data_IF_516880318641
#
_entry.id   IF_516880318641
#
_cell.length_a   1.000
_cell.length_b   1.000
_cell.length_c   1.000
_cell.angle_alpha   90.00
_cell.angle_beta   90.00
_cell.angle_gamma   90.00
#
_symmetry.space_group_name_H-M   'P 1'
#
loop_
_entity.id
_entity.type
_entity.pdbx_description
1 polymer ?
#
# COMPACT_ATOMS: atom_id res chain seq x y z
N UNK A 1 3.84 10.82 -20.38
CA UNK A 1 4.11 9.64 -20.25
C UNK A 1 4.71 9.11 -18.68
N UNK A 2 4.54 8.35 -18.13
CA UNK A 2 5.22 7.64 -16.68
C UNK A 2 5.65 6.58 -17.21
N UNK A 3 6.70 6.02 -16.51
CA UNK A 3 7.44 4.81 -16.03
C UNK A 3 6.99 4.50 -14.56
N UNK A 4 5.99 3.38 -14.32
CA UNK A 4 6.08 2.76 -12.91
C UNK A 4 6.14 1.56 -12.45
N UNK A 5 7.09 1.25 -11.44
CA UNK A 5 7.81 0.38 -11.02
C UNK A 5 6.51 -0.04 -10.13
N UNK A 6 6.16 -1.33 -10.19
CA UNK A 6 5.13 -2.17 -9.42
C UNK A 6 5.71 -3.03 -8.72
N UNK A 7 5.49 -3.00 -7.04
CA UNK A 7 5.90 -3.56 -6.08
C UNK A 7 5.36 -4.22 -5.49
N UNK A 8 5.43 -5.73 -5.23
CA UNK A 8 4.61 -6.60 -4.73
C UNK A 8 5.24 -7.75 -3.42
N UNK A 9 5.26 -7.57 -2.24
CA UNK A 9 6.01 -8.37 -1.58
C UNK A 9 4.98 -9.68 -1.49
N UNK A 10 5.53 -10.79 -1.65
CA UNK A 10 4.78 -12.33 -1.69
C UNK A 10 5.42 -13.18 -1.04
N UNK A 11 5.04 -12.89 0.44
CA UNK A 11 5.29 -14.24 1.08
C UNK A 11 5.02 -15.43 0.98
N UNK A 12 6.01 -16.45 0.80
CA UNK A 12 5.48 -17.73 -0.03
C UNK A 12 5.30 -17.89 -0.81
N UNK A 13 5.86 -17.14 -1.96
CA UNK A 13 5.73 -17.03 -3.23
C UNK A 13 4.11 -17.61 -4.12
N UNK A 14 3.10 -17.29 -3.27
CA UNK A 14 1.65 -17.12 -3.22
C UNK A 14 1.59 -15.84 -3.42
N UNK A 15 -0.25 -15.38 -4.44
CA UNK A 15 -1.07 -14.28 -4.77
C UNK A 15 -2.44 -14.89 -4.74
N UNK A 16 -3.17 -13.89 -4.33
CA UNK A 16 -4.47 -13.84 -4.57
C UNK A 16 -4.52 -13.64 -6.07
N UNK A 17 -5.31 -14.70 -6.84
CA UNK A 17 -5.94 -14.64 -8.24
C UNK A 17 -6.39 -13.57 -8.41
N UNK A 18 -7.40 -12.70 -7.28
CA UNK A 18 -8.20 -11.67 -8.27
C UNK A 18 -7.42 -10.21 -7.88
N UNK A 19 -5.96 -10.29 -6.87
CA UNK A 19 -4.92 -9.62 -7.45
C UNK A 19 -4.02 -9.46 -8.92
N UNK A 20 -4.32 -10.51 -8.97
CA UNK A 20 -3.64 -11.23 -10.30
C UNK A 20 -4.31 -10.40 -11.46
N UNK A 21 -5.38 -10.36 -11.74
CA UNK A 21 -6.39 -10.16 -12.77
C UNK A 21 -6.24 -8.52 -12.53
N UNK A 22 -6.69 -7.95 -11.42
CA UNK A 22 -6.42 -6.77 -11.16
C UNK A 22 -4.98 -6.14 -11.77
N UNK A 23 -3.87 -6.63 -11.25
CA UNK A 23 -2.64 -5.98 -11.87
C UNK A 23 -2.69 -6.54 -13.45
N UNK A 24 -3.16 -7.44 -14.74
CA UNK A 24 -2.84 -7.58 -15.66
C UNK A 24 -3.94 -6.60 -16.54
N UNK A 25 -5.23 -6.10 -15.71
CA UNK A 25 -6.17 -5.24 -16.17
C UNK A 25 -5.29 -3.76 -15.96
N UNK A 26 -4.76 -3.29 -14.51
CA UNK A 26 -3.94 -2.73 -14.82
C UNK A 26 -2.93 -2.09 -16.18
N UNK A 27 -2.01 -3.34 -16.08
CA UNK A 27 -1.10 -3.06 -17.56
C UNK A 27 -1.53 -2.85 -19.02
N UNK A 28 -2.80 -3.50 -18.94
CA UNK A 28 -3.31 -3.23 -20.41
C UNK A 28 -3.73 -1.81 -20.25
N UNK A 29 -4.37 -1.05 -18.99
CA UNK A 29 -4.92 0.48 -19.14
C UNK A 29 -3.88 1.48 -19.06
N UNK A 30 -2.60 1.10 -18.26
CA UNK A 30 -1.30 2.06 -18.71
C UNK A 30 -1.18 2.22 -19.98
N UNK A 31 -1.25 0.83 -20.53
CA UNK A 31 -0.07 0.84 -21.76
C UNK A 31 -1.38 1.28 -23.08
N UNK A 32 -2.86 1.91 -22.73
CA UNK A 32 -3.79 2.35 -23.71
C UNK A 32 -3.26 3.67 -23.36
N UNK A 33 -3.16 3.91 -21.85
CA UNK A 33 -3.43 5.48 -21.58
C UNK A 33 -1.91 6.29 -22.10
N UNK A 34 -0.58 5.53 -22.58
CA UNK A 34 1.05 5.61 -22.63
C UNK A 34 1.28 5.63 -21.61
N UNK A 35 1.15 4.89 -21.31
CA UNK A 35 2.17 5.00 -19.99
C UNK A 35 3.14 3.49 -20.07
N UNK A 36 3.96 2.91 -19.28
CA UNK A 36 4.74 2.03 -18.90
C UNK A 36 4.93 1.64 -17.57
N UNK A 37 4.56 -0.01 -17.23
CA UNK A 37 4.80 -0.39 -15.94
C UNK A 37 5.88 -1.69 -16.20
N UNK A 38 6.49 -1.44 -14.98
CA UNK A 38 7.59 -2.57 -15.18
C UNK A 38 6.89 -3.57 -13.37
N UNK A 39 6.74 -4.65 -13.48
CA UNK A 39 6.69 -5.44 -12.12
C UNK A 39 7.71 -6.44 -11.61
N UNK A 40 7.54 -5.57 -10.02
CA UNK A 40 8.92 -6.58 -9.43
C UNK A 40 7.72 -7.38 -8.46
N UNK A 41 8.20 -8.88 -8.10
CA UNK A 41 7.76 -9.53 -6.75
C UNK A 41 8.65 -10.54 -6.64
N UNK A 42 8.59 -9.66 -4.62
CA UNK A 42 9.74 -10.37 -3.84
C UNK A 42 8.79 -11.38 -3.43
N UNK A 43 9.76 -12.54 -3.34
CA UNK A 43 8.79 -14.10 -2.79
C UNK A 43 10.15 -14.70 -1.53
N UNK A 44 9.49 -14.87 -0.69
CA UNK A 44 10.25 -15.72 0.50
C UNK A 44 10.92 -14.80 1.36
N UNK A 45 10.42 -13.46 1.28
CA UNK A 45 11.09 -12.45 2.64
C UNK A 45 10.22 -12.40 3.91
N UNK A 46 10.34 -13.38 4.85
CA UNK A 46 9.70 -12.95 5.82
C UNK A 46 9.73 -11.84 6.76
N UNK A 47 10.49 -10.79 6.72
CA UNK A 47 10.84 -10.00 7.11
C UNK A 47 9.80 -8.49 6.36
N UNK A 48 8.09 -8.41 6.35
CA UNK A 48 8.01 -7.10 5.71
C UNK A 48 9.15 -6.23 5.55
N UNK A 49 9.40 -5.13 6.68
CA UNK A 49 10.56 -4.04 6.21
C UNK A 49 11.43 -4.14 5.32
N UNK A 50 12.91 -5.39 5.20
CA UNK A 50 13.11 -6.02 4.68
C UNK A 50 12.83 -5.74 3.14
N UNK A 51 11.60 -6.77 3.03
CA UNK A 51 11.62 -7.11 1.67
C UNK A 51 10.95 -5.85 1.13
N UNK A 52 10.14 -4.47 1.42
CA UNK A 52 10.11 -3.59 0.85
C UNK A 52 11.46 -2.35 0.72
N UNK A 53 12.16 -2.33 1.44
CA UNK A 53 13.52 -1.89 1.32
C UNK A 53 14.29 -2.15 0.19
N UNK A 54 13.79 -3.53 0.16
CA UNK A 54 14.90 -4.69 -1.06
C UNK A 54 14.00 -4.20 -2.65
N UNK A 55 12.97 -4.11 -2.37
CA UNK A 55 12.39 -3.56 -3.60
C UNK A 55 12.12 -2.14 -4.10
N UNK A 56 12.33 -1.26 -2.97
CA UNK A 56 12.56 0.18 -3.10
C UNK A 56 14.26 0.25 -3.81
N UNK A 57 15.32 -0.44 -3.27
CA UNK A 57 16.77 -0.63 -3.80
C UNK A 57 16.28 -1.31 -5.19
N UNK A 58 15.53 -1.81 -5.55
CA UNK A 58 15.28 -2.38 -7.00
C UNK A 58 15.06 -0.97 -8.03
N UNK A 59 14.18 -0.71 -7.57
CA UNK A 59 13.29 0.49 -7.92
C UNK A 59 14.31 1.58 -8.40
N UNK A 60 15.17 1.87 -7.72
CA UNK A 60 15.89 3.25 -7.33
C UNK A 60 17.05 2.70 -8.17
N UNK A 61 17.45 1.35 -8.62
CA UNK A 61 18.38 1.20 -9.63
C UNK A 61 17.50 1.23 -11.47
N UNK A 62 16.48 1.33 -11.52
CA UNK A 62 15.72 1.52 -12.55
C UNK A 62 15.84 3.29 -12.89
N UNK A 63 14.95 3.46 -13.83
CA UNK A 63 14.12 4.82 -14.41
C UNK A 63 13.24 5.32 -14.46
N UNK A 64 12.22 4.58 -13.38
CA UNK A 64 11.07 4.45 -13.14
C UNK A 64 10.79 5.82 -12.47
N UNK A 65 9.77 6.75 -13.01
CA UNK A 65 8.71 8.07 -12.29
C UNK A 65 8.28 7.58 -11.17
N UNK A 66 7.58 6.46 -10.95
CA UNK A 66 6.66 5.74 -9.53
C UNK A 66 7.12 4.61 -9.25
N UNK A 67 7.44 4.86 -7.61
CA UNK A 67 6.95 3.11 -7.53
C UNK A 67 5.49 2.99 -6.63
N UNK A 68 5.07 1.77 -7.61
CA UNK A 68 3.72 1.50 -6.65
C UNK A 68 3.71 0.38 -5.59
N UNK A 69 3.74 0.43 -4.64
CA UNK A 69 3.40 -0.98 -3.74
C UNK A 69 1.79 -1.46 -3.91
N UNK A 70 1.65 -2.62 -4.40
CA UNK A 70 0.44 -2.98 -4.30
C UNK A 70 0.43 -4.40 -3.83
N UNK A 71 0.06 -4.57 -2.38
CA UNK A 71 0.24 -6.22 -1.42
C UNK A 71 -0.72 -7.23 -2.24
N UNK A 72 -0.10 -8.47 -1.73
CA UNK A 72 -0.43 -9.94 -3.23
C UNK A 72 -2.03 -10.21 -2.96
N UNK A 73 -2.54 -9.71 -2.04
CA UNK A 73 -4.10 -10.19 -1.51
C UNK A 73 -5.07 -9.10 -1.62
N UNK A 74 -4.22 -7.44 -2.18
CA UNK A 74 -5.51 -6.60 -3.13
C UNK A 74 -6.27 -7.06 -4.31
N UNK A 75 -7.34 -6.89 -4.08
CA UNK A 75 -7.94 -6.49 -5.74
C UNK A 75 -8.44 -5.49 -5.63
N UNK A 76 -8.35 -4.91 -7.10
CA UNK A 76 -8.43 -3.33 -7.66
C UNK A 76 -8.82 -3.16 -8.65
N UNK A 77 -9.29 -1.87 -9.66
CA UNK A 77 -9.75 -1.75 -10.76
C UNK A 77 -8.74 -0.80 -11.45
N UNK A 78 -7.94 -1.43 -12.49
CA UNK A 78 -7.17 -0.47 -12.84
C UNK A 78 -7.39 1.02 -13.65
N UNK A 79 -8.51 1.34 -14.25
CA UNK A 79 -9.06 2.30 -14.73
C UNK A 79 -8.72 3.52 -13.06
N UNK A 80 -8.95 2.74 -12.03
CA UNK A 80 -9.31 4.10 -10.89
C UNK A 80 -7.62 4.69 -10.06
N UNK A 81 -6.45 3.76 -10.71
CA UNK A 81 -5.31 4.33 -10.71
C UNK A 81 -5.01 5.02 -11.75
N UNK A 82 -5.02 5.56 -12.53
CA UNK A 82 -4.96 6.95 -13.37
C UNK A 82 -5.50 8.26 -13.22
N UNK A 83 -6.58 8.32 -12.36
CA UNK A 83 -6.62 9.23 -11.62
C UNK A 83 -5.22 9.74 -10.68
N UNK A 84 -5.11 8.56 -9.80
CA UNK A 84 -4.07 8.40 -8.61
C UNK A 84 -2.47 9.18 -9.27
N UNK A 85 -2.22 8.70 -10.58
CA UNK A 85 -0.98 9.69 -11.09
C UNK A 85 -1.45 11.03 -11.66
N UNK A 86 -2.92 11.43 -12.03
CA UNK A 86 -3.32 12.31 -12.72
C UNK A 86 -3.57 13.32 -11.51
N UNK A 87 -3.22 13.16 -10.44
CA UNK A 87 -3.51 14.33 -9.19
C UNK A 87 -2.17 14.46 -8.55
N UNK A 88 -0.78 13.56 -9.31
CA UNK A 88 0.36 14.35 -8.93
C UNK A 88 0.36 14.67 -7.68
N UNK A 89 0.03 13.70 -6.60
CA UNK A 89 1.34 13.62 -5.49
C UNK A 89 1.91 12.97 -5.21
N UNK A 90 2.86 13.54 -4.52
CA UNK A 90 4.28 13.05 -3.98
C UNK A 90 3.92 11.66 -3.23
N UNK A 91 3.04 11.43 -2.02
CA UNK A 91 2.53 10.30 -2.18
C UNK A 91 0.93 9.97 -2.02
N UNK A 92 0.38 8.89 -2.73
CA UNK A 92 -1.15 8.71 -2.60
C UNK A 92 -1.31 7.67 -2.50
N UNK A 93 -2.37 7.13 -1.86
CA UNK A 93 -2.78 5.86 -1.53
C UNK A 93 -4.01 5.55 -1.40
N UNK A 94 -4.72 4.38 -1.71
CA UNK A 94 -6.28 3.64 -1.82
C UNK A 94 -6.29 3.19 -0.19
N UNK A 95 -7.55 3.55 0.36
CA UNK A 95 -7.74 3.32 1.34
C UNK A 95 -8.56 1.79 1.22
N UNK A 96 -8.16 0.65 2.26
CA UNK A 96 -8.34 -0.89 1.94
C UNK A 96 -9.25 -1.22 3.32
N UNK A 97 -10.23 -2.10 3.46
CA UNK A 97 -10.50 -2.44 4.54
C UNK A 97 -9.76 -3.22 4.97
N UNK A 98 -9.79 -3.47 6.95
CA UNK A 98 -8.75 -4.41 7.35
C UNK A 98 -9.53 -6.26 7.04
N UNK A 99 -8.80 -6.75 7.47
CA UNK A 99 -8.74 -8.58 7.37
C UNK A 99 -9.82 -8.74 8.57
N UNK A 100 -11.06 -8.20 8.89
CA UNK A 100 -12.01 -8.69 9.69
C UNK A 100 -13.17 -7.75 9.37
N UNK A 101 -14.36 -8.93 10.74
CA UNK A 101 -15.75 -8.35 10.10
C UNK A 101 -16.32 -8.09 11.04
N UNK A 102 -16.95 -6.56 10.74
CA UNK A 102 -17.42 -5.62 12.21
C UNK A 102 -18.76 -6.15 11.94
N UNK A 103 -19.03 -7.09 12.84
CA UNK A 103 -20.65 -7.09 13.33
C UNK A 103 -21.32 -6.54 13.48
N UNK A 104 -20.97 -5.97 14.35
CA UNK A 104 -22.01 -4.83 15.12
C UNK A 104 -22.51 -4.11 13.94
N UNK A 105 -21.60 -3.22 12.99
CA UNK A 105 -21.88 -2.64 11.72
C UNK A 105 -22.99 -3.28 11.34
N UNK A 106 -23.02 -4.77 10.98
CA UNK A 106 -23.86 -5.25 9.92
C UNK A 106 -24.80 -5.41 11.00
N UNK A 107 -25.01 -5.45 11.77
CA UNK A 107 -26.63 -6.06 12.93
C UNK A 107 -27.09 -4.46 13.01
N UNK A 108 -26.03 -3.03 12.73
CA UNK A 108 -26.97 -1.90 12.19
C UNK A 108 -27.69 -1.67 11.23
N UNK A 109 -26.45 -2.32 10.23
CA UNK A 109 -27.10 -2.01 8.97
C UNK A 109 -28.36 -2.84 8.54
N UNK A 110 -29.06 -3.71 9.50
CA UNK A 110 -29.75 -4.95 9.10
C UNK A 110 -31.17 -3.66 9.85
N UNK A 111 -30.86 -3.68 11.17
CA UNK A 111 -31.70 -2.67 12.02
C UNK A 111 -32.14 -1.49 10.91
N UNK A 112 -31.36 -0.86 10.94
CA UNK A 112 -31.89 0.26 9.39
C UNK A 112 -32.61 -0.08 7.88
N UNK A 113 -32.87 -1.57 8.32
CA UNK A 113 -33.47 -1.52 6.96
C UNK A 113 -32.70 -1.92 5.44
N UNK A 114 -31.43 -2.08 5.83
CA UNK A 114 -30.36 -2.24 4.45
C UNK A 114 -30.43 -3.52 3.52
N UNK A 115 -30.78 -3.20 2.18
CA UNK A 115 -30.58 -4.57 1.57
C UNK A 115 -29.47 -5.30 1.97
N UNK A 116 -30.02 -6.94 2.03
CA UNK A 116 -29.14 -7.39 1.88
C UNK A 116 -27.86 -8.00 1.14
N UNK A 117 -27.88 -7.87 0.26
CA UNK A 117 -26.92 -7.31 -1.16
C UNK A 117 -25.63 -6.06 -0.24
N UNK A 118 -26.38 -5.64 0.20
CA UNK A 118 -25.25 -4.61 0.39
C UNK A 118 -24.62 -4.31 1.82
N UNK A 119 -25.01 -5.81 3.06
CA UNK A 119 -24.74 -5.64 4.43
C UNK A 119 -23.08 -6.42 3.99
N UNK A 120 -22.51 -6.28 2.80
CA UNK A 120 -21.38 -6.85 2.42
C UNK A 120 -20.39 -5.47 2.60
N UNK A 121 -20.73 -4.18 2.92
CA UNK A 121 -20.46 -3.13 2.97
C UNK A 121 -20.30 -2.50 3.88
N UNK A 122 -21.11 -3.09 5.35
CA UNK A 122 -20.91 -3.08 6.69
C UNK A 122 -19.87 -3.71 7.22
N UNK A 123 -19.21 -4.82 6.30
CA UNK A 123 -18.09 -5.46 7.42
C UNK A 123 -16.85 -4.66 7.38
N UNK A 124 -16.24 -3.89 6.81
CA UNK A 124 -15.00 -3.05 6.76
C UNK A 124 -15.08 -1.98 7.57
N UNK A 125 -13.53 -2.63 8.61
CA UNK A 125 -13.19 -1.27 9.34
C UNK A 125 -12.06 -0.52 8.43
N UNK A 126 -11.57 0.68 8.29
CA UNK A 126 -11.15 0.92 7.31
C UNK A 126 -9.70 1.57 7.75
N UNK A 127 -8.36 1.39 7.62
CA UNK A 127 -7.60 2.46 8.04
C UNK A 127 -7.53 3.59 7.33
N UNK A 128 -8.19 4.92 7.85
CA UNK A 128 -7.93 6.06 7.36
C UNK A 128 -7.28 6.65 8.84
N UNK A 129 -6.10 7.72 8.99
CA UNK A 129 -5.85 8.71 9.42
C UNK A 129 -5.51 9.61 9.02
N UNK A 130 -6.83 10.81 9.51
CA UNK A 130 -6.77 11.89 9.28
C UNK A 130 -5.44 12.92 10.07
N UNK A 131 -5.40 13.95 9.54
CA UNK A 131 -4.56 14.91 9.85
C UNK A 131 -5.84 16.22 10.95
N UNK A 132 -5.39 16.31 11.84
CA UNK A 132 -5.97 16.98 12.68
C UNK A 132 -7.18 16.87 12.95
N UNK A 133 -8.09 15.60 12.95
CA UNK A 133 -9.36 15.28 13.13
C UNK A 133 -9.99 15.44 14.63
N UNK A 134 -10.90 16.42 14.42
CA UNK A 134 -11.98 16.01 15.98
C UNK A 134 -13.51 15.88 15.09
N UNK A 135 -14.23 14.93 15.27
CA UNK A 135 -15.18 14.57 14.97
C UNK A 135 -15.84 13.62 13.73
N UNK A 136 -16.95 14.16 13.00
CA UNK A 136 -17.22 13.27 11.83
C UNK A 136 -17.03 14.14 10.66
N UNK A 137 -16.07 13.21 9.54
CA UNK A 137 -15.40 13.84 8.49
C UNK A 137 -16.38 13.07 7.70
N UNK A 138 -16.76 14.18 5.74
CA UNK A 138 -17.03 14.23 5.06
C UNK A 138 -15.93 13.65 3.99
N UNK A 139 -15.86 12.40 3.77
CA UNK A 139 -14.83 12.49 2.75
C UNK A 139 -15.41 12.27 1.08
N UNK A 140 -14.51 13.61 0.89
CA UNK A 140 -14.73 13.49 -0.50
C UNK A 140 -14.50 12.93 -1.42
N UNK A 141 -15.92 12.06 -1.97
CA UNK A 141 -15.46 10.66 -3.15
C UNK A 141 -14.22 10.67 -4.26
N UNK A 142 -14.32 12.36 -4.89
CA UNK A 142 -13.79 12.62 -6.37
C UNK A 142 -12.59 13.11 -6.06
N UNK A 143 -11.88 14.12 -5.11
CA UNK A 143 -10.43 14.46 -4.71
C UNK A 143 -9.83 13.66 -3.68
N UNK A 144 -8.12 13.75 -3.92
CA UNK A 144 -7.61 13.72 -2.90
C UNK A 144 -7.61 14.15 -1.76
N UNK A 145 -7.96 13.56 -0.51
CA UNK A 145 -7.75 14.15 0.84
C UNK A 145 -6.25 13.57 1.56
N UNK A 146 -5.85 14.93 2.03
CA UNK A 146 -4.87 14.80 3.00
C UNK A 146 -4.86 13.70 4.09
N UNK A 147 -3.96 12.91 4.35
CA UNK A 147 -4.16 12.12 5.99
C UNK A 147 -2.18 12.16 6.46
N UNK A 148 -2.93 12.03 7.20
CA UNK A 148 -1.22 11.84 8.45
C UNK A 148 -0.97 10.19 8.02
N UNK A 149 -0.97 9.44 7.64
CA UNK A 149 -0.64 8.43 7.28
C UNK A 149 -1.47 7.14 6.61
N UNK A 150 -0.83 6.61 5.39
CA UNK A 150 -1.52 5.52 4.97
C UNK A 150 -0.91 4.13 4.88
N UNK A 151 -1.39 2.79 4.57
CA UNK A 151 -0.88 1.65 4.33
C UNK A 151 -0.04 1.64 2.80
N UNK A 152 0.82 0.59 3.09
CA UNK A 152 1.74 0.19 1.42
C UNK A 152 1.02 -0.66 0.68
N UNK A 153 -0.10 -1.31 1.51
CA UNK A 153 -1.08 -2.06 0.66
C UNK A 153 -1.44 -1.82 -0.52
N UNK A 154 -1.18 -0.36 -0.96
CA UNK A 154 -1.89 0.30 -2.29
C UNK A 154 -1.24 1.57 -2.11
N UNK A 155 -0.14 1.69 -2.46
CA UNK A 155 0.48 3.15 -2.08
C UNK A 155 1.00 3.81 -3.52
N UNK A 156 1.32 4.48 -4.00
CA UNK A 156 1.89 5.26 -5.32
C UNK A 156 3.02 6.16 -4.61
N UNK A 157 4.08 6.23 -5.13
CA UNK A 157 5.29 6.94 -4.28
C UNK A 157 6.04 7.54 -5.65
N UNK A 158 6.35 9.23 -5.90
CA UNK A 158 7.06 9.57 -6.55
C UNK A 158 8.85 9.75 -6.26
N UNK A 159 9.90 9.08 -7.30
CA UNK A 159 11.38 8.50 -7.00
C UNK A 159 11.42 9.71 -6.07
N UNK A 160 11.20 11.15 -6.37
CA UNK A 160 12.08 12.49 -5.49
C UNK A 160 11.55 12.15 -4.10
N UNK A 161 10.69 11.27 -3.62
CA UNK A 161 10.16 11.28 -1.95
C UNK A 161 11.54 10.34 -1.55
N UNK A 162 12.09 9.22 -2.13
CA UNK A 162 13.33 8.62 -1.81
C UNK A 162 14.49 9.50 -2.09
N UNK A 163 14.50 9.78 -3.50
CA UNK A 163 15.71 10.66 -2.95
C UNK A 163 16.34 11.67 -2.03
N UNK A 164 14.65 12.90 -1.54
CA UNK A 164 14.90 13.04 -0.20
C UNK A 164 15.02 13.22 0.58
N UNK A 165 14.67 12.03 1.25
CA UNK A 165 14.44 10.99 2.26
C UNK A 165 16.45 10.16 2.58
N UNK A 166 17.25 9.58 1.01
CA UNK A 166 18.34 9.22 1.34
C UNK A 166 19.49 9.75 1.93
N UNK A 167 19.81 10.85 2.35
CA UNK A 167 20.82 11.08 3.01
C UNK A 167 20.27 11.35 4.52
N UNK A 168 19.17 11.46 4.95
CA UNK A 168 19.15 11.47 6.23
C UNK A 168 18.52 10.50 6.82
N UNK A 169 18.51 9.42 6.00
CA UNK A 169 18.03 7.70 6.41
C UNK A 169 18.60 6.73 6.22
N UNK A 170 19.01 6.04 7.60
CA UNK A 170 20.37 4.74 7.81
C UNK A 170 20.00 4.04 6.54
N UNK A 171 21.74 3.47 6.52
CA UNK A 171 21.49 2.56 5.48
C UNK A 171 22.33 0.72 6.21
N UNK A 172 21.92 0.40 5.79
CA UNK A 172 22.45 -1.65 6.56
C UNK A 172 22.92 -2.25 5.60
N UNK A 173 23.95 -3.77 5.60
CA UNK A 173 24.14 -4.91 4.64
C UNK A 173 23.02 -5.29 4.37
N UNK A 174 22.62 -5.68 3.43
CA UNK A 174 21.59 -6.68 2.95
C UNK A 174 22.31 -7.91 3.15
N UNK A 175 21.93 -9.16 4.34
CA UNK A 175 22.99 -10.40 4.37
C UNK A 175 21.72 -11.56 4.00
N UNK A 176 20.88 -10.78 2.98
CA UNK A 176 20.02 -12.03 2.00
C UNK A 176 20.59 -12.61 1.29
N UNK A 177 21.38 -13.89 1.12
CA UNK A 177 21.94 -14.72 -0.04
C UNK A 177 21.30 -15.08 -0.89
N UNK A 178 21.28 -14.43 -2.06
CA UNK A 178 20.76 -15.46 -3.18
C UNK A 178 22.18 -16.25 -3.23
N UNK A 179 22.05 -17.18 -3.24
CA UNK A 179 22.65 -18.70 -3.68
C UNK A 179 23.74 -18.45 -4.62
N UNK A 180 22.64 -17.98 -6.06
CA UNK A 180 23.24 -17.79 -7.40
C UNK A 180 24.12 -17.01 -7.25
N UNK A 181 24.54 -15.86 -6.20
CA UNK A 181 25.38 -14.94 -6.28
C UNK A 181 25.98 -14.66 -4.88
N UNK A 182 26.32 -16.32 -4.04
CA UNK A 182 27.09 -16.23 -3.03
C UNK A 182 28.78 -15.36 -3.00
N UNK A 183 28.96 -15.25 -4.02
CA UNK A 183 30.27 -14.29 -4.34
C UNK A 183 30.37 -12.83 -4.84
N UNK A 184 28.94 -12.64 -4.94
CA UNK A 184 28.89 -10.63 -4.94
C UNK A 184 28.89 -10.42 -3.85
N UNK A 185 29.32 -9.32 -4.04
CA UNK A 185 29.31 -7.97 -2.56
C UNK A 185 28.60 -7.66 -2.17
N UNK A 186 28.08 -7.88 -1.12
CA UNK A 186 26.98 -7.78 -0.25
C UNK A 186 26.26 -6.36 -0.38
N UNK A 187 25.39 -6.30 -0.77
CA UNK A 187 24.91 -4.85 -1.05
C UNK A 187 24.28 -4.19 0.26
N UNK A 188 24.61 -2.31 0.33
CA UNK A 188 24.16 -1.58 1.13
C UNK A 188 22.82 -0.92 0.80
N UNK A 189 21.79 -1.15 1.15
CA UNK A 189 20.25 -0.57 1.48
C UNK A 189 20.13 0.01 2.20
N UNK A 190 19.44 1.47 1.85
CA UNK A 190 18.78 2.59 2.71
C UNK A 190 17.31 1.52 3.52
N UNK A 191 17.08 1.91 4.66
CA UNK A 191 16.64 1.69 5.97
C UNK A 191 15.26 2.61 5.62
N UNK A 192 14.49 2.53 4.20
CA UNK A 192 13.19 3.48 4.21
C UNK A 192 11.93 3.11 5.28
N UNK A 193 11.41 1.65 5.02
CA UNK A 193 10.57 1.07 5.89
C UNK A 193 11.33 0.27 7.26
N UNK A 194 10.92 0.74 8.33
CA UNK A 194 11.07 -0.13 9.55
C UNK A 194 10.02 0.72 10.56
N UNK A 195 10.11 -0.27 12.00
CA UNK A 195 9.29 0.08 12.79
C UNK A 195 10.32 1.32 13.67
N UNK A 196 8.88 2.08 14.30
CA UNK A 196 10.09 3.02 15.17
C UNK A 196 9.10 3.33 16.25
N UNK A 197 9.47 4.18 17.37
CA UNK A 197 8.56 4.51 18.38
C UNK A 197 8.40 5.71 18.14
N UNK A 198 7.42 6.64 18.07
CA UNK A 198 7.15 7.80 18.01
C UNK A 198 7.33 8.85 19.42
N UNK A 199 8.36 9.58 19.45
CA UNK A 199 8.57 10.54 20.54
C UNK A 199 7.47 11.39 21.27
N UNK A 200 6.55 11.99 20.26
CA UNK A 200 5.56 12.54 20.84
C UNK A 200 4.61 11.59 21.52
N UNK A 201 4.34 10.88 21.00
CA UNK A 201 3.09 10.11 21.41
C UNK A 201 3.34 8.46 22.31
N UNK A 202 5.13 8.29 22.32
CA UNK A 202 4.98 6.98 22.69
C UNK A 202 4.92 5.88 22.00
N UNK A 203 4.06 5.53 20.88
CA UNK A 203 3.13 4.90 20.11
C UNK A 203 4.18 3.89 19.21
N UNK A 204 4.11 3.03 18.97
CA UNK A 204 4.98 1.64 18.03
C UNK A 204 4.46 2.21 16.58
N UNK A 205 5.09 2.60 16.13
CA UNK A 205 4.80 2.96 14.48
C UNK A 205 4.98 1.77 13.44
N UNK A 206 4.49 1.10 12.70
CA UNK A 206 4.60 0.21 11.44
C UNK A 206 5.50 0.83 10.69
N UNK A 207 6.03 0.15 9.75
CA UNK A 207 6.88 0.47 8.35
C UNK A 207 6.18 1.44 7.88
N UNK A 208 5.31 1.11 7.48
CA UNK A 208 4.22 2.37 6.30
C UNK A 208 4.18 3.74 7.23
N UNK A 209 3.66 3.75 8.90
CA UNK A 209 3.53 4.75 9.09
C UNK A 209 4.52 5.55 9.52
N UNK A 210 5.85 4.80 9.98
CA UNK A 210 7.18 5.49 10.21
C UNK A 210 7.55 6.53 8.75
N UNK A 211 7.76 5.49 7.52
CA UNK A 211 7.74 6.45 6.53
C UNK A 211 6.99 7.16 5.98
N UNK A 212 5.73 7.16 6.35
CA UNK A 212 4.72 8.42 6.21
C UNK A 212 5.18 9.60 6.88
N UNK A 213 5.50 9.31 8.53
CA UNK A 213 5.80 10.47 9.12
C UNK A 213 7.65 10.71 8.71
N UNK A 214 8.51 10.18 8.14
CA UNK A 214 9.51 10.83 7.84
C UNK A 214 9.38 11.36 6.73
N UNK A 215 8.63 11.42 5.82
CA UNK A 215 8.18 12.04 4.34
C UNK A 215 7.59 13.33 4.77
N UNK A 216 6.69 13.45 6.25
CA UNK A 216 6.04 14.49 6.74
C UNK A 216 6.92 15.71 7.49
N UNK A 217 7.99 15.07 8.15
CA UNK A 217 9.19 15.56 8.93
C UNK A 217 10.27 16.25 7.93
N UNK A 218 9.95 15.98 6.70
CA UNK A 218 10.87 16.88 5.21
C UNK A 218 9.65 18.05 4.81
N UNK A 219 8.30 17.86 5.68
CA UNK A 219 7.41 19.13 5.01
C UNK A 219 6.73 18.52 3.96
N UNK A 220 6.48 17.43 3.80
CA UNK A 220 5.71 16.57 2.60
C UNK A 220 4.32 16.24 3.12
N UNK A 221 3.58 15.57 1.93
CA UNK A 221 2.02 15.32 2.23
C UNK A 221 1.64 13.83 1.78
N UNK A 222 0.90 13.79 2.67
CA UNK A 222 0.51 12.20 2.30
C UNK A 222 -0.86 12.60 1.91
N UNK A 223 -1.72 11.44 0.65
CA UNK A 223 -2.94 11.78 0.50
C UNK A 223 -3.52 10.58 0.63
N UNK A 224 -4.90 10.29 0.74
CA UNK A 224 -5.41 9.27 0.04
C UNK A 224 -6.30 9.31 -1.07
N UNK A 225 -6.96 8.28 -2.11
CA UNK A 225 -7.60 8.44 -3.15
C UNK A 225 -8.62 7.50 -3.14
N UNK A 226 -9.95 8.65 -2.15
CA UNK A 226 -11.05 7.88 -1.97
C UNK A 226 -12.39 7.51 -2.56
N UNK A 227 -11.50 7.55 -4.10
CA UNK A 227 -12.40 7.12 -5.59
C UNK A 227 -11.79 5.79 -5.66
N UNK A 228 -10.60 5.13 -5.19
CA UNK A 228 -10.21 3.71 -5.19
C UNK A 228 -11.00 2.42 -4.82
N UNK A 229 -11.62 1.22 -5.14
CA UNK A 229 -12.33 0.77 -4.35
C UNK A 229 -11.33 -0.20 -4.32
N UNK A 230 -10.54 -0.91 -3.09
CA UNK A 230 -10.16 -2.09 -3.04
C UNK A 230 -10.78 -2.93 -2.42
N UNK A 231 -10.63 -4.00 -2.30
CA UNK A 231 -11.08 -5.77 -1.85
C UNK A 231 -9.99 -6.50 -1.12
N UNK A 232 -9.57 -6.51 -0.16
CA UNK A 232 -8.42 -7.11 0.86
C UNK A 232 -9.12 -8.59 1.36
N UNK A 233 -8.19 -9.50 0.52
CA UNK A 233 -8.72 -11.02 0.53
C UNK A 233 -7.52 -11.42 1.82
N UNK A 234 -8.86 -12.79 2.41
CA UNK A 234 -8.28 -13.23 3.07
C UNK A 234 -8.66 -14.35 3.88
N UNK A 235 -7.84 -15.22 4.51
CA UNK A 235 -8.47 -16.40 5.02
C UNK A 235 -9.71 -16.67 5.64
N UNK A 236 -10.86 -17.01 5.78
CA UNK A 236 -12.24 -16.76 6.70
C UNK A 236 -12.38 -18.34 6.86
N UNK A 237 -12.58 -18.19 8.21
CA UNK A 237 -13.19 -20.05 8.67
C UNK A 237 -14.92 -19.89 8.52
N UNK A 238 -15.76 -20.61 7.56
CA UNK A 238 -16.54 -20.66 7.53
C UNK A 238 -17.74 -21.38 8.45
N UNK A 239 -18.01 -21.10 9.79
CA UNK A 239 -18.63 -22.20 10.59
C UNK A 239 -20.01 -22.45 10.33
N UNK A 240 -20.61 -23.48 10.35
CA UNK A 240 -22.67 -23.72 10.68
C UNK A 240 -22.42 -24.68 11.29
N UNK A 241 -23.91 -24.30 12.13
CA UNK A 241 -24.53 -25.55 12.97
C UNK A 241 -26.12 -25.99 11.86
N UNK A 242 -26.02 -27.53 11.64
CA UNK A 242 -27.05 -27.71 11.54
C UNK A 242 -28.07 -27.51 12.79
N UNK A 243 -29.29 -26.51 12.52
CA UNK A 243 -30.37 -26.25 13.28
C UNK A 243 -31.68 -27.07 13.04
#
# INVERSE_FOLDING_TARGET
MAKIFICTPCYGGACNALYMTSLLNLQAVFGQAGHSAMVSVLVNESLITRGRNALVNQFMKTDADYLFFIDSDIQFYGDQVLPMLDADKDIICGIYPKKEINWQQVAKGVKNGEDPNNLKHYTGSWVLNLVDYVGSVTVPVGEPLEIWAGGTGFMLIKRKVFEELKDITPSYINDVVDLSQANSPRERITQYFTESIEPETERLLSEDYHFCRQWRLQGGKIYAAPWVQLSHHGTYAFDGRLM
#
